data_IF_861584617736
#
_entry.id   IF_861584617736
#
_cell.length_a   1.000
_cell.length_b   1.000
_cell.length_c   1.000
_cell.angle_alpha   90.00
_cell.angle_beta   90.00
_cell.angle_gamma   90.00
#
_symmetry.space_group_name_H-M   'P 1'
#
loop_
_entity.id
_entity.type
_entity.pdbx_description
1 polymer ?
#
# COMPACT_ATOMS: atom_id res chain seq x y z
N UNK A 1 44.19 40.61 16.93
CA UNK A 1 42.79 40.28 17.60
C UNK A 1 42.29 39.03 16.17
N UNK A 2 42.96 37.98 15.81
CA UNK A 2 43.04 37.03 14.74
C UNK A 2 41.10 36.19 14.79
N UNK A 3 40.47 36.54 14.04
CA UNK A 3 39.12 35.73 13.94
C UNK A 3 39.38 34.66 13.31
N UNK A 4 40.02 33.59 14.17
CA UNK A 4 40.09 32.61 13.27
C UNK A 4 38.89 31.94 12.27
N UNK A 5 39.22 32.33 11.34
CA UNK A 5 38.17 31.53 9.69
C UNK A 5 37.73 30.29 9.90
N UNK A 6 38.23 29.52 11.26
CA UNK A 6 37.86 28.02 11.49
C UNK A 6 36.43 28.70 12.06
N UNK A 7 36.32 29.59 12.79
CA UNK A 7 34.94 29.83 13.54
C UNK A 7 33.66 30.81 12.89
N UNK A 8 34.57 31.37 12.00
CA UNK A 8 33.08 32.04 10.53
C UNK A 8 32.62 30.55 9.85
N UNK A 9 33.64 29.85 9.58
CA UNK A 9 33.30 28.08 8.83
C UNK A 9 32.04 27.87 9.49
N UNK A 10 32.23 27.33 10.81
CA UNK A 10 31.13 26.67 11.94
C UNK A 10 30.04 27.58 12.11
N UNK A 11 29.75 28.77 12.41
CA UNK A 11 29.19 29.55 12.46
C UNK A 11 28.16 29.90 10.94
N UNK A 12 28.60 29.94 10.03
CA UNK A 12 28.22 29.53 8.54
C UNK A 12 27.60 27.94 8.40
N UNK A 13 27.74 27.04 8.68
CA UNK A 13 27.54 25.72 8.72
C UNK A 13 26.11 25.52 9.31
N UNK A 14 26.27 25.74 10.27
CA UNK A 14 24.98 25.69 11.86
C UNK A 14 24.01 27.05 11.27
N UNK A 15 24.00 27.97 10.77
CA UNK A 15 23.05 29.20 9.91
C UNK A 15 22.42 28.30 8.56
N UNK A 16 23.29 27.01 8.21
CA UNK A 16 22.69 26.71 7.02
C UNK A 16 21.81 25.47 7.09
N UNK A 17 22.45 25.07 8.22
CA UNK A 17 21.49 23.89 8.67
C UNK A 17 19.75 24.40 9.45
N UNK A 18 19.94 25.40 9.66
CA UNK A 18 18.87 25.84 10.72
C UNK A 18 17.99 26.42 9.88
N UNK A 19 18.18 27.03 9.10
CA UNK A 19 17.35 27.45 7.43
C UNK A 19 17.31 26.65 6.77
N UNK A 20 17.47 25.67 6.90
CA UNK A 20 16.70 24.54 5.94
C UNK A 20 15.07 24.15 6.29
N UNK A 21 14.16 25.16 5.39
CA UNK A 21 12.34 24.89 5.91
C UNK A 21 12.41 22.93 5.89
N UNK A 22 11.85 22.94 6.54
CA UNK A 22 11.58 21.12 7.06
C UNK A 22 11.51 21.04 6.01
N UNK A 23 12.07 19.95 4.85
CA UNK A 23 10.92 19.86 3.59
C UNK A 23 9.61 18.85 3.66
N UNK A 24 8.72 20.66 3.07
CA UNK A 24 7.19 19.85 3.44
C UNK A 24 7.37 18.62 2.70
N UNK A 25 7.21 17.59 3.94
CA UNK A 25 6.58 16.17 3.72
C UNK A 25 4.95 16.59 2.95
N UNK A 26 5.72 16.64 1.58
CA UNK A 26 4.71 16.28 0.57
C UNK A 26 3.76 15.12 0.87
N UNK A 27 2.68 14.91 1.63
CA UNK A 27 1.60 14.55 1.73
C UNK A 27 1.21 14.40 0.76
N UNK A 28 1.91 13.51 -0.26
CA UNK A 28 1.22 11.89 -0.88
C UNK A 28 -0.04 11.65 0.70
N UNK A 29 -0.89 12.52 0.66
CA UNK A 29 -2.17 12.24 0.78
C UNK A 29 -2.00 11.41 -0.79
N UNK A 30 -1.82 10.28 -0.98
CA UNK A 30 -2.23 9.15 -1.92
C UNK A 30 -3.77 9.15 -1.62
N UNK A 31 -4.68 9.62 -2.52
CA UNK A 31 -6.02 9.97 -2.20
C UNK A 31 -6.73 8.45 -1.48
N UNK A 32 -6.76 8.30 -0.69
CA UNK A 32 -7.04 7.35 0.44
C UNK A 32 -8.41 6.77 -0.26
N UNK A 33 -8.81 5.91 -1.72
CA UNK A 33 -10.05 6.23 -1.67
C UNK A 33 -11.20 5.67 -0.75
N UNK A 34 -12.41 6.90 -0.31
CA UNK A 34 -12.90 6.79 0.68
C UNK A 34 -13.88 5.50 0.86
N UNK A 35 -13.78 4.89 0.08
CA UNK A 35 -14.71 3.81 -0.58
C UNK A 35 -13.82 2.48 -0.06
N UNK A 36 -13.82 1.74 0.78
CA UNK A 36 -12.62 0.89 1.27
C UNK A 36 -12.45 0.17 -0.11
N UNK A 37 -10.80 -0.08 -0.48
CA UNK A 37 -10.34 -0.89 -1.35
C UNK A 37 -10.88 -2.22 -1.58
N UNK A 38 -11.65 -2.74 0.14
CA UNK A 38 -11.89 -3.70 0.27
C UNK A 38 -13.00 -3.91 -0.63
N UNK A 39 -13.95 -3.14 -0.46
CA UNK A 39 -15.51 -3.34 -0.90
C UNK A 39 -15.30 -3.84 -2.79
N UNK A 40 -14.46 -3.22 -3.41
CA UNK A 40 -14.44 -3.80 -4.91
C UNK A 40 -13.67 -5.43 -4.92
N UNK A 41 -12.89 -5.76 -3.94
CA UNK A 41 -12.20 -7.13 -3.97
C UNK A 41 -13.58 -8.37 -3.38
N UNK A 42 -14.62 -7.47 -2.09
CA UNK A 42 -15.43 -8.12 -1.80
C UNK A 42 -16.33 -8.58 -2.90
N UNK A 43 -16.97 -7.81 -3.87
CA UNK A 43 -17.98 -8.48 -4.69
C UNK A 43 -17.30 -9.36 -5.65
N UNK A 44 -15.42 -9.37 -5.72
CA UNK A 44 -15.21 -10.66 -7.06
C UNK A 44 -14.31 -11.41 -6.28
N UNK A 45 -14.19 -11.52 -5.09
CA UNK A 45 -13.18 -12.57 -4.11
C UNK A 45 -13.78 -13.64 -4.21
N UNK A 46 -14.87 -14.23 -4.03
CA UNK A 46 -15.34 -15.56 -3.91
C UNK A 46 -15.17 -16.07 -5.25
N UNK A 47 -15.30 -15.19 -6.35
CA UNK A 47 -15.49 -15.61 -8.14
C UNK A 47 -14.09 -16.04 -8.26
N UNK A 48 -13.30 -15.01 -7.81
CA UNK A 48 -11.88 -15.11 -8.12
C UNK A 48 -11.21 -16.48 -7.54
N UNK A 49 -11.61 -17.18 -6.14
CA UNK A 49 -11.36 -18.23 -5.31
C UNK A 49 -11.85 -19.04 -5.92
N UNK A 50 -13.14 -19.09 -6.58
CA UNK A 50 -13.79 -20.17 -6.98
C UNK A 50 -13.02 -20.46 -8.28
N UNK A 51 -13.22 -19.83 -9.19
CA UNK A 51 -12.17 -20.20 -10.65
C UNK A 51 -10.97 -20.64 -10.63
N UNK A 52 -10.04 -20.11 -9.38
CA UNK A 52 -8.49 -20.41 -9.06
C UNK A 52 -8.52 -22.20 -8.47
N UNK A 53 -9.82 -22.42 -7.78
CA UNK A 53 -10.01 -23.69 -7.13
C UNK A 53 -9.95 -24.42 -8.33
N UNK A 54 -10.68 -24.01 -9.45
CA UNK A 54 -11.05 -25.04 -10.95
C UNK A 54 -10.11 -24.99 -11.73
N UNK A 55 -8.74 -24.92 -11.56
CA UNK A 55 -7.18 -24.39 -12.00
C UNK A 55 -7.52 -23.31 -13.14
N UNK A 56 -8.28 -22.20 -13.12
CA UNK A 56 -7.94 -21.31 -13.97
C UNK A 56 -7.11 -20.49 -13.66
N UNK A 57 -6.20 -19.59 -14.71
CA UNK A 57 -4.96 -18.95 -14.16
C UNK A 57 -5.10 -17.38 -13.96
N UNK A 58 -4.93 -16.41 -13.70
CA UNK A 58 -5.37 -14.98 -13.31
C UNK A 58 -5.27 -14.52 -14.63
N UNK A 59 -4.72 -14.59 -15.30
CA UNK A 59 -4.75 -14.29 -16.83
C UNK A 59 -6.52 -14.56 -17.55
N UNK A 60 -6.90 -15.96 -17.17
CA UNK A 60 -8.16 -16.08 -17.46
C UNK A 60 -9.40 -15.35 -16.66
N UNK A 61 -9.32 -15.58 -15.81
CA UNK A 61 -9.74 -15.32 -14.32
C UNK A 61 -9.93 -13.33 -14.92
N UNK A 62 -9.03 -12.37 -14.98
CA UNK A 62 -8.68 -11.52 -15.25
C UNK A 62 -9.98 -10.76 -16.96
N UNK A 63 -10.02 -11.97 -17.45
CA UNK A 63 -10.33 -11.93 -19.02
C UNK A 63 -11.95 -12.01 -18.67
N UNK A 64 -12.63 -13.19 -18.33
CA UNK A 64 -13.60 -13.45 -17.73
C UNK A 64 -14.21 -12.44 -16.68
N UNK A 65 -13.80 -11.78 -15.79
CA UNK A 65 -13.96 -10.66 -14.75
C UNK A 65 -14.09 -9.05 -15.24
N UNK A 66 -13.35 -9.16 -16.48
CA UNK A 66 -13.11 -7.71 -17.37
C UNK A 66 -12.43 -6.82 -16.08
N UNK A 67 -11.61 -7.74 -15.51
CA UNK A 67 -10.75 -6.61 -14.09
C UNK A 67 -9.06 -7.11 -14.56
N UNK A 68 -8.30 -5.78 -14.09
CA UNK A 68 -7.09 -5.90 -14.07
C UNK A 68 -6.81 -6.85 -13.54
N UNK A 69 -5.02 -7.65 -14.26
CA UNK A 69 -4.21 -8.59 -12.92
C UNK A 69 -4.11 -8.08 -11.47
N UNK A 70 -3.94 -7.14 -11.39
CA UNK A 70 -3.54 -6.39 -10.15
C UNK A 70 -4.90 -6.74 -9.57
N UNK A 71 -5.65 -6.38 -9.90
CA UNK A 71 -7.20 -6.53 -8.87
C UNK A 71 -7.30 -7.64 -8.44
N UNK A 72 -7.37 -8.57 -10.07
CA UNK A 72 -7.32 -10.39 -9.45
C UNK A 72 -6.52 -10.70 -8.16
N UNK A 73 -5.33 -10.74 -8.66
CA UNK A 73 -4.27 -11.02 -7.42
C UNK A 73 -4.75 -10.72 -5.83
N UNK A 74 -5.44 -8.77 -6.02
CA UNK A 74 -5.97 -8.26 -5.06
C UNK A 74 -6.67 -8.74 -3.82
N UNK A 75 -7.83 -9.38 -5.25
CA UNK A 75 -8.77 -10.16 -4.89
C UNK A 75 -9.15 -11.20 -3.78
N UNK A 76 -7.90 -11.90 -4.47
CA UNK A 76 -7.26 -13.49 -4.35
C UNK A 76 -6.75 -13.60 -2.74
N UNK A 77 -5.83 -12.75 -2.72
CA UNK A 77 -5.31 -12.12 -1.49
C UNK A 77 -6.04 -11.93 -0.11
N UNK A 78 -7.41 -10.62 -0.46
CA UNK A 78 -8.13 -10.50 0.27
C UNK A 78 -9.40 -11.75 0.99
N UNK A 79 -9.34 -12.45 -0.49
CA UNK A 79 -10.13 -13.83 0.04
C UNK A 79 -9.41 -14.76 0.89
N UNK A 80 -8.22 -14.85 0.90
CA UNK A 80 -7.23 -15.40 1.49
C UNK A 80 -7.14 -15.62 3.06
N UNK A 81 -6.76 -13.87 3.02
CA UNK A 81 -6.98 -13.63 4.44
C UNK A 81 -8.19 -13.44 5.18
N UNK A 82 -9.30 -13.09 4.95
CA UNK A 82 -10.57 -13.83 5.05
C UNK A 82 -11.25 -14.85 5.82
N UNK A 83 -10.57 -15.73 5.15
CA UNK A 83 -10.53 -17.58 5.03
C UNK A 83 -9.20 -17.63 6.69
N UNK A 84 -8.48 -16.52 6.78
CA UNK A 84 -7.46 -17.00 7.66
C UNK A 84 -8.11 -16.27 9.38
N UNK A 85 -9.00 -14.73 9.13
CA UNK A 85 -9.37 -14.48 9.75
C UNK A 85 -10.87 -15.01 10.51
N UNK A 86 -11.69 -16.23 9.96
CA UNK A 86 -12.59 -16.56 10.12
C UNK A 86 -12.06 -17.53 11.37
N UNK A 87 -12.86 -17.20 12.71
CA UNK A 87 -12.09 -18.60 13.59
C UNK A 87 -12.61 -19.62 13.17
N UNK A 88 -12.03 -20.47 13.13
CA UNK A 88 -12.60 -22.31 12.79
C UNK A 88 -13.43 -22.21 13.67
N UNK A 89 -14.80 -22.64 12.98
CA UNK A 89 -16.12 -23.44 13.59
C UNK A 89 -15.28 -24.51 14.97
N UNK A 90 -15.58 -24.01 16.04
CA UNK A 90 -15.17 -25.10 17.02
C UNK A 90 -15.81 -25.99 17.18
N UNK A 91 -15.16 -26.86 16.51
CA UNK A 91 -16.09 -28.77 16.18
C UNK A 91 -16.55 -28.92 18.08
N UNK A 92 -17.73 -29.11 18.32
CA UNK A 92 -18.29 -29.96 19.10
C UNK A 92 -18.79 -30.95 18.99
#
# INVERSE_FOLDING_TARGET
MSISTEAVSNALAVHRAARRPPARIDGQSRHKPTVPFVAKYKTIAAEVLRRRKAGEVFEQIARAIKASIHTIRAAHAFAMQTQADQPKPRQR
#
